data_IF_597067395394
#
_entry.id   IF_597067395394
#
_cell.length_a   1.000
_cell.length_b   1.000
_cell.length_c   1.000
_cell.angle_alpha   90.00
_cell.angle_beta   90.00
_cell.angle_gamma   90.00
#
_symmetry.space_group_name_H-M   'P 1'
#
loop_
_entity.id
_entity.type
_entity.pdbx_description
1 polymer ?
#
# COMPACT_ATOMS: atom_id res chain seq x y z
N UNK A 1 2.98 -8.03 -19.31
CA UNK A 1 3.64 -7.31 -20.11
C UNK A 1 5.03 -5.97 -19.21
N UNK A 2 5.44 -5.49 -19.78
CA UNK A 2 6.42 -4.12 -19.07
C UNK A 2 5.34 -3.00 -18.37
N UNK A 3 5.89 -2.32 -17.59
CA UNK A 3 5.12 -1.46 -16.82
C UNK A 3 5.79 -0.66 -18.10
N UNK A 4 4.32 0.57 -17.79
CA UNK A 4 4.51 1.98 -18.36
C UNK A 4 5.56 2.27 -18.42
N UNK A 5 6.80 3.68 -18.70
CA UNK A 5 7.78 3.94 -18.64
C UNK A 5 7.97 4.61 -18.17
N UNK A 6 6.79 5.75 -17.83
CA UNK A 6 6.79 6.93 -16.46
C UNK A 6 6.10 6.17 -15.43
N UNK A 7 5.57 5.22 -15.16
CA UNK A 7 5.34 4.84 -13.98
C UNK A 7 6.64 3.95 -13.31
N UNK A 8 7.72 2.81 -14.57
CA UNK A 8 8.64 2.47 -14.11
C UNK A 8 9.76 3.24 -13.81
N UNK A 9 9.87 4.46 -14.56
CA UNK A 9 11.19 5.56 -13.89
C UNK A 9 10.83 6.05 -11.89
N UNK A 10 9.67 5.68 -11.78
CA UNK A 10 8.84 6.21 -10.74
C UNK A 10 8.82 4.84 -9.34
N UNK A 11 8.88 3.74 -10.01
CA UNK A 11 9.17 2.52 -9.29
C UNK A 11 10.30 2.14 -8.50
N UNK A 12 10.61 1.69 -7.18
CA UNK A 12 11.44 1.56 -6.83
C UNK A 12 11.42 -0.33 -6.69
N UNK A 13 10.62 -0.70 -6.98
CA UNK A 13 10.86 -2.58 -7.50
C UNK A 13 10.24 -2.67 -8.39
N UNK A 14 9.87 -3.69 -9.38
CA UNK A 14 9.43 -4.48 -10.15
C UNK A 14 8.74 -5.99 -9.73
N UNK A 15 7.66 -6.74 -9.44
CA UNK A 15 7.44 -7.42 -9.20
C UNK A 15 6.85 -8.70 -10.14
N UNK A 16 7.62 -9.51 -11.17
CA UNK A 16 6.99 -10.36 -12.02
C UNK A 16 6.22 -11.58 -12.13
N UNK A 17 5.09 -11.34 -11.94
CA UNK A 17 4.08 -12.48 -11.45
C UNK A 17 2.71 -13.33 -12.90
N UNK A 18 2.67 -14.42 -12.37
CA UNK A 18 2.17 -15.53 -13.49
C UNK A 18 0.36 -15.47 -12.61
N UNK A 19 0.95 -15.42 -11.54
CA UNK A 19 -0.60 -15.48 -10.17
C UNK A 19 -1.24 -14.04 -10.58
N UNK A 20 -2.75 -14.26 -10.71
CA UNK A 20 -3.72 -12.98 -10.63
C UNK A 20 -3.44 -12.10 -9.62
N UNK A 21 -3.44 -12.74 -8.01
CA UNK A 21 -2.82 -12.11 -6.57
C UNK A 21 -1.02 -11.92 -6.75
N UNK A 22 -0.52 -10.19 -6.83
CA UNK A 22 0.51 -10.49 -6.26
C UNK A 22 1.23 -10.59 -4.74
N UNK A 23 0.15 -11.23 -3.98
CA UNK A 23 0.97 -11.81 -2.84
C UNK A 23 0.94 -13.22 -2.48
N UNK A 24 0.85 -13.85 -3.57
CA UNK A 24 1.08 -15.06 -4.39
C UNK A 24 2.69 -15.23 -4.74
N UNK A 25 3.24 -14.04 -5.14
CA UNK A 25 4.89 -14.21 -5.96
C UNK A 25 5.06 -13.03 -4.94
N UNK A 26 4.86 -13.27 -3.21
CA UNK A 26 6.14 -12.83 -2.10
C UNK A 26 5.92 -11.41 -2.39
N UNK A 27 4.77 -10.55 -2.59
CA UNK A 27 4.27 -9.08 -1.71
C UNK A 27 4.58 -8.99 -0.75
N UNK A 28 3.88 -9.69 0.33
CA UNK A 28 3.65 -9.52 1.33
C UNK A 28 5.63 -10.02 2.22
N UNK A 29 6.50 -10.63 1.52
CA UNK A 29 7.36 -10.17 2.36
C UNK A 29 8.52 -9.15 2.14
N UNK A 30 7.89 -8.29 0.99
CA UNK A 30 8.60 -6.88 0.74
C UNK A 30 7.91 -5.93 1.31
N UNK A 31 6.46 -6.03 2.06
CA UNK A 31 6.00 -5.26 2.04
C UNK A 31 6.01 -5.22 4.16
N UNK A 32 6.31 -6.76 4.68
CA UNK A 32 6.76 -6.82 6.08
C UNK A 32 8.35 -6.11 6.10
N UNK A 33 8.35 -5.64 7.60
CA UNK A 33 10.13 -4.87 8.12
C UNK A 33 10.71 -6.25 7.91
N UNK A 34 11.89 -5.54 7.75
CA UNK A 34 12.67 -6.86 7.89
C UNK A 34 12.50 -7.15 9.81
N UNK A 35 12.54 -9.02 9.63
CA UNK A 35 12.48 -8.96 11.30
C UNK A 35 14.23 -8.81 11.95
N UNK A 36 13.71 -8.35 12.91
CA UNK A 36 14.69 -7.50 13.73
C UNK A 36 15.50 -8.85 13.83
N UNK A 37 17.28 -8.55 13.75
CA UNK A 37 17.81 -9.71 14.07
C UNK A 37 18.02 -9.93 15.52
N UNK A 38 17.53 -10.99 16.01
CA UNK A 38 17.48 -11.55 17.33
C UNK A 38 19.17 -11.58 17.54
N UNK A 39 19.53 -10.26 17.76
CA UNK A 39 20.47 -9.92 18.72
C UNK A 39 20.47 -10.69 20.37
N UNK A 40 21.40 -11.26 20.20
CA UNK A 40 21.90 -12.10 21.52
C UNK A 40 21.80 -10.91 22.60
N UNK A 41 21.42 -11.73 23.48
CA UNK A 41 21.74 -11.37 25.42
C UNK A 41 21.55 -9.88 25.51
N UNK A 42 20.41 -9.35 25.20
CA UNK A 42 19.83 -8.13 26.13
C UNK A 42 19.63 -7.85 27.27
N UNK A 43 20.06 -9.13 28.11
CA UNK A 43 20.45 -9.63 29.31
C UNK A 43 20.95 -8.83 30.48
N UNK A 44 22.00 -7.89 29.43
CA UNK A 44 22.94 -7.77 30.50
C UNK A 44 22.91 -6.19 31.02
N UNK A 45 22.20 -5.43 30.31
CA UNK A 45 21.89 -4.03 30.51
C UNK A 45 20.61 -3.63 31.33
N UNK A 46 21.13 -2.89 32.51
CA UNK A 46 19.90 -2.85 33.49
C UNK A 46 19.16 -1.95 32.75
N UNK A 47 17.63 -2.17 33.23
CA UNK A 47 16.41 -1.40 32.27
C UNK A 47 16.80 -0.12 32.16
N UNK A 48 17.14 0.41 32.91
CA UNK A 48 17.08 2.12 32.90
C UNK A 48 18.35 2.71 31.95
N UNK A 49 19.21 1.66 31.56
CA UNK A 49 20.13 2.05 30.49
C UNK A 49 19.67 1.29 28.36
N UNK A 50 18.04 0.85 29.16
CA UNK A 50 17.89 0.34 27.34
C UNK A 50 17.40 1.85 26.94
N UNK A 51 17.50 2.39 25.73
CA UNK A 51 17.30 3.09 25.21
C UNK A 51 15.95 2.43 24.44
N UNK A 52 14.86 3.09 24.49
CA UNK A 52 13.35 2.47 23.85
C UNK A 52 13.72 2.53 22.11
N UNK A 53 14.06 1.49 21.72
CA UNK A 53 14.25 0.97 20.22
C UNK A 53 13.34 2.05 19.37
N UNK A 54 13.81 3.00 18.60
CA UNK A 54 13.00 3.91 18.05
C UNK A 54 11.51 3.46 17.37
N UNK A 55 10.63 3.42 17.31
CA UNK A 55 9.49 2.79 16.92
C UNK A 55 9.27 2.98 15.41
N UNK A 56 10.05 2.05 15.13
CA UNK A 56 9.79 1.54 13.31
C UNK A 56 8.67 1.83 13.03
N UNK A 57 8.01 2.84 12.30
CA UNK A 57 6.55 3.20 12.10
C UNK A 57 6.13 2.17 11.30
N UNK A 58 5.39 1.41 11.51
CA UNK A 58 4.95 0.04 11.35
C UNK A 58 4.23 0.72 10.51
N UNK A 59 4.55 0.16 9.09
CA UNK A 59 3.88 1.10 8.02
C UNK A 59 2.99 -0.22 7.61
N UNK A 60 1.53 0.07 8.31
CA UNK A 60 0.53 -1.08 8.48
C UNK A 60 -0.30 -0.82 7.14
N UNK A 61 -0.55 0.26 6.56
CA UNK A 61 -1.71 0.68 5.36
C UNK A 61 -0.49 0.47 3.89
N UNK A 62 -1.43 -0.05 3.59
CA UNK A 62 -0.94 -0.25 1.76
C UNK A 62 -2.02 0.41 1.25
N UNK A 63 -1.42 1.44 0.17
CA UNK A 63 -2.37 1.77 -1.28
C UNK A 63 -2.08 1.38 -1.74
N UNK A 64 -3.39 0.77 -2.66
CA UNK A 64 -2.90 0.12 -4.13
C UNK A 64 -3.97 0.90 -5.08
N UNK A 65 -3.29 0.89 -6.33
CA UNK A 65 -4.21 1.51 -6.96
C UNK A 65 -4.05 0.49 -8.90
N UNK A 66 -4.55 0.84 -10.07
CA UNK A 66 -4.10 -0.32 -11.05
C UNK A 66 -5.03 -0.93 -11.99
N UNK A 67 -4.94 -1.80 -12.72
CA UNK A 67 -5.81 -2.80 -13.68
C UNK A 67 -5.63 -4.19 -13.20
N UNK A 68 -6.48 -4.89 -13.33
CA UNK A 68 -7.97 -5.01 -13.64
C UNK A 68 -8.35 -4.66 -12.10
N UNK A 69 -9.18 -3.61 -11.65
CA UNK A 69 -9.75 -3.68 -10.32
C UNK A 69 -10.48 -5.09 -9.73
N UNK A 70 -10.98 -5.75 -10.89
CA UNK A 70 -11.88 -6.93 -10.66
C UNK A 70 -11.31 -7.92 -10.70
N UNK A 71 -10.04 -8.03 -11.01
CA UNK A 71 -8.95 -9.26 -11.04
C UNK A 71 -7.90 -9.26 -10.31
N UNK A 72 -6.95 -8.70 -10.60
CA UNK A 72 -5.60 -8.71 -10.05
C UNK A 72 -5.52 -7.51 -8.92
N UNK A 73 -6.33 -6.20 -9.00
CA UNK A 73 -6.29 -5.92 -7.63
C UNK A 73 -6.83 -6.43 -6.92
N UNK A 74 -8.42 -6.97 -7.13
CA UNK A 74 -9.09 -7.66 -6.05
C UNK A 74 -8.83 -8.59 -5.46
N UNK A 75 -7.97 -9.51 -6.20
CA UNK A 75 -7.20 -11.18 -5.21
C UNK A 75 -6.11 -10.51 -5.17
N UNK A 76 -5.23 -9.64 -4.82
CA UNK A 76 -4.08 -8.86 -4.22
C UNK A 76 -4.58 -8.13 -3.41
N UNK A 77 -5.82 -7.12 -3.12
CA UNK A 77 -6.08 -6.45 -2.19
C UNK A 77 -6.88 -7.65 -0.92
N UNK A 78 -7.44 -8.54 -1.67
CA UNK A 78 -7.89 -9.42 -0.37
C UNK A 78 -7.46 -10.32 0.02
N UNK A 79 -6.30 -10.45 -0.17
CA UNK A 79 -4.90 -11.41 0.44
C UNK A 79 -4.16 -10.54 1.15
N UNK A 80 -3.83 -9.48 0.96
CA UNK A 80 -3.46 -8.47 1.94
C UNK A 80 -3.99 -8.02 3.18
N UNK A 81 -5.65 -8.09 2.69
CA UNK A 81 -6.33 -7.64 3.96
C UNK A 81 -6.29 -9.68 5.07
N UNK A 82 -6.16 -10.57 4.36
CA UNK A 82 -6.07 -11.99 4.86
C UNK A 82 -4.78 -12.01 5.83
N UNK A 83 -3.55 -10.91 5.34
CA UNK A 83 -2.66 -10.98 5.41
C UNK A 83 -1.93 -9.87 6.94
N UNK A 84 -3.41 -8.90 7.30
CA UNK A 84 -3.83 -8.20 8.11
C UNK A 84 -3.66 -6.73 8.12
N UNK A 85 -2.83 -7.18 7.05
CA UNK A 85 -2.87 -5.14 6.59
C UNK A 85 -3.93 -4.53 6.39
N UNK A 86 -4.20 -3.36 6.35
CA UNK A 86 -5.07 -1.80 5.77
C UNK A 86 -4.57 -1.66 4.52
N UNK A 87 -5.85 -1.89 3.82
CA UNK A 87 -5.61 -1.23 2.57
C UNK A 87 -6.57 -0.87 2.44
N UNK A 88 -5.89 0.20 1.31
CA UNK A 88 -6.61 1.78 0.93
C UNK A 88 -6.83 1.15 -0.30
N UNK A 89 -8.15 1.28 -1.43
CA UNK A 89 -8.07 0.95 -2.44
C UNK A 89 -8.55 2.47 -3.24
N UNK A 90 -7.44 3.17 -4.17
CA UNK A 90 -7.77 4.35 -4.91
C UNK A 90 -8.42 4.07 -6.01
N UNK A 91 -9.67 4.47 -5.99
CA UNK A 91 -10.83 4.04 -6.85
C UNK A 91 -11.04 4.59 -8.38
N UNK A 92 -9.84 6.37 -8.33
CA UNK A 92 -10.23 6.99 -8.99
C UNK A 92 -9.24 6.81 -9.98
N UNK A 93 -7.87 5.84 -9.11
CA UNK A 93 -6.70 5.08 -10.21
C UNK A 93 -7.11 3.52 -10.61
N UNK A 94 -8.00 2.84 -10.50
CA UNK A 94 -8.32 1.71 -10.73
C UNK A 94 -9.17 1.84 -11.69
N UNK A 95 -8.80 1.09 -13.02
CA UNK A 95 -9.97 0.63 -14.05
C UNK A 95 -10.24 -0.90 -13.94
N UNK A 96 -11.16 -1.18 -15.05
CA UNK A 96 -11.70 -2.43 -15.67
C UNK A 96 -12.12 -2.36 -17.00
N UNK A 97 -12.13 -3.66 -17.47
CA UNK A 97 -12.45 -3.43 -19.02
C UNK A 97 -14.08 -3.22 -19.12
N UNK A 98 -14.97 -3.07 -17.73
CA UNK A 98 -16.48 -2.68 -17.80
C UNK A 98 -16.68 -2.37 -16.40
N UNK A 99 -17.15 -0.85 -16.47
CA UNK A 99 -18.03 -0.41 -15.49
C UNK A 99 -18.42 -1.16 -13.61
N UNK A 100 -19.44 -1.84 -14.22
CA UNK A 100 -20.02 -2.97 -13.58
C UNK A 100 -19.03 -3.86 -13.11
N UNK A 101 -18.08 -4.00 -13.83
CA UNK A 101 -17.08 -5.07 -12.93
C UNK A 101 -15.98 -4.19 -11.83
N UNK A 102 -15.73 -2.82 -12.24
CA UNK A 102 -15.08 -2.34 -11.89
C UNK A 102 -15.94 -2.16 -10.42
N UNK A 103 -17.30 -1.75 -10.35
CA UNK A 103 -18.01 -1.50 -9.27
C UNK A 103 -18.14 -2.23 -8.34
N UNK A 104 -18.42 -3.54 -8.84
CA UNK A 104 -18.36 -4.75 -8.18
C UNK A 104 -17.55 -5.33 -7.26
N UNK A 105 -16.36 -5.01 -8.21
CA UNK A 105 -14.95 -5.25 -7.51
C UNK A 105 -15.21 -4.19 -6.24
N UNK A 106 -14.97 -2.77 -6.49
CA UNK A 106 -15.27 -1.85 -5.18
C UNK A 106 -16.12 -2.73 -3.95
N UNK A 107 -17.40 -2.94 -4.16
CA UNK A 107 -18.32 -3.60 -3.28
C UNK A 107 -17.93 -4.84 -2.69
N UNK A 108 -17.23 -5.33 -3.26
CA UNK A 108 -16.56 -6.56 -2.49
C UNK A 108 -15.48 -6.27 -1.69
N UNK A 109 -14.32 -5.45 -1.90
CA UNK A 109 -13.63 -4.75 -1.25
C UNK A 109 -13.90 -4.48 -0.44
N UNK A 110 -15.01 -3.07 -0.37
CA UNK A 110 -15.58 -2.24 1.06
C UNK A 110 -15.66 -3.67 2.09
N UNK A 111 -16.86 -3.96 1.53
CA UNK A 111 -17.47 -5.72 2.27
C UNK A 111 -16.29 -6.37 2.85
N UNK A 112 -15.11 -6.72 2.14
CA UNK A 112 -13.62 -7.51 3.13
C UNK A 112 -13.32 -6.20 4.12
N UNK A 113 -13.49 -4.67 3.99
CA UNK A 113 -12.91 -4.31 5.05
C UNK A 113 -11.62 -3.52 4.59
N UNK A 114 -11.92 -3.45 2.67
CA UNK A 114 -10.90 -2.48 2.47
C UNK A 114 -11.00 -0.64 2.53
N UNK A 115 -10.53 0.43 2.76
CA UNK A 115 -11.11 1.54 2.59
C UNK A 115 -11.12 2.13 0.66
N UNK A 116 -12.04 2.43 0.54
CA UNK A 116 -12.25 2.76 -0.57
C UNK A 116 -11.86 4.70 -0.94
N UNK A 117 -10.64 4.98 -1.52
CA UNK A 117 -10.12 6.24 -0.99
C UNK A 117 -9.84 6.88 -2.71
N UNK A 118 -10.12 8.29 -2.52
CA UNK A 118 -9.57 8.78 -4.10
C UNK A 118 -8.19 9.49 -4.13
N UNK A 119 -7.46 9.53 -4.87
CA UNK A 119 -6.37 10.05 -5.16
C UNK A 119 -6.10 11.60 -4.65
N UNK A 120 -7.35 12.32 -4.52
CA UNK A 120 -7.00 13.40 -3.60
C UNK A 120 -6.49 13.52 -2.28
N UNK A 121 -7.79 12.11 -1.30
CA UNK A 121 -7.85 11.64 -0.27
C UNK A 121 -6.77 11.30 0.34
N UNK A 122 -5.85 10.42 -0.50
CA UNK A 122 -4.37 10.22 -0.44
C UNK A 122 -3.49 10.81 -0.19
N UNK A 123 -3.43 12.24 -1.25
CA UNK A 123 -2.62 12.91 -1.29
C UNK A 123 -2.62 14.34 0.00
N UNK A 124 -4.10 14.58 0.54
CA UNK A 124 -4.13 15.78 1.69
C UNK A 124 -3.66 14.31 2.65
N UNK A 125 -3.61 13.20 3.05
CA UNK A 125 -3.67 12.27 4.38
C UNK A 125 -2.90 12.61 4.17
N UNK A 126 -1.72 11.95 3.32
CA UNK A 126 -0.35 12.33 3.65
C UNK A 126 0.30 13.68 4.04
N UNK A 127 -0.01 15.35 3.16
CA UNK A 127 0.52 16.22 3.53
C UNK A 127 -0.31 16.52 5.08
N UNK A 128 -0.95 16.08 5.58
CA UNK A 128 -1.63 16.04 7.08
C UNK A 128 -1.54 17.66 7.26
N UNK A 129 -1.49 18.39 6.63
CA UNK A 129 -1.48 19.94 6.81
C UNK A 129 -0.99 21.06 5.38
N UNK A 130 -2.27 22.16 5.88
CA UNK A 130 -1.62 23.56 4.67
C UNK A 130 -0.54 23.97 4.70
N UNK A 131 -0.01 23.88 5.93
CA UNK A 131 1.78 24.08 6.32
C UNK A 131 2.57 23.28 5.52
N UNK A 132 2.31 21.98 5.06
CA UNK A 132 3.14 21.21 4.53
C UNK A 132 4.11 21.90 3.16
N UNK A 133 5.06 21.60 3.27
CA UNK A 133 6.26 22.02 2.09
C UNK A 133 5.90 21.95 0.98
N UNK A 134 5.16 20.76 0.46
CA UNK A 134 4.78 20.40 -0.48
C UNK A 134 3.63 21.00 -1.18
N UNK A 135 3.06 21.47 0.21
CA UNK A 135 1.37 21.45 -0.35
C UNK A 135 0.48 22.17 -1.69
N UNK A 136 1.77 23.01 -2.07
CA UNK A 136 1.45 23.95 -3.34
C UNK A 136 1.69 23.34 -4.27
N UNK A 137 2.53 21.98 -4.27
CA UNK A 137 3.04 21.19 -5.53
C UNK A 137 2.63 20.51 -5.77
N UNK A 138 1.34 19.47 -4.68
CA UNK A 138 0.78 18.35 -5.05
C UNK A 138 -1.01 19.08 -5.01
N UNK A 139 -1.34 20.21 -4.94
CA UNK A 139 -2.58 21.64 -5.34
C UNK A 139 -2.36 21.55 -7.06
N UNK A 140 -1.36 21.62 -7.03
CA UNK A 140 -0.81 21.86 -8.74
C UNK A 140 -1.18 20.72 -9.59
N UNK A 141 -0.80 19.96 -8.58
CA UNK A 141 -0.90 18.32 -9.81
C UNK A 141 -3.22 17.86 -9.68
N UNK A 142 -3.53 18.50 -8.92
CA UNK A 142 -4.59 17.83 -8.64
C UNK A 142 -5.90 19.03 -9.48
N UNK A 143 -5.76 20.23 -9.78
CA UNK A 143 -6.48 21.16 -10.21
C UNK A 143 -6.80 20.93 -11.73
#
# INVERSE_FOLDING_TARGET
>A
GANDAALRALCHKTLAKMHFSAAEEGLGEWLRPPAKPQGGNARSLPKHLQKPAPLAAERGTIVIAGCEAHVCLLQTALDLIDDEFEVWVVTDACGSRTERNRDAAFDRLAGAGAELVTTEMVAFEWLGSCEHPAFKDVLGLIK
#
